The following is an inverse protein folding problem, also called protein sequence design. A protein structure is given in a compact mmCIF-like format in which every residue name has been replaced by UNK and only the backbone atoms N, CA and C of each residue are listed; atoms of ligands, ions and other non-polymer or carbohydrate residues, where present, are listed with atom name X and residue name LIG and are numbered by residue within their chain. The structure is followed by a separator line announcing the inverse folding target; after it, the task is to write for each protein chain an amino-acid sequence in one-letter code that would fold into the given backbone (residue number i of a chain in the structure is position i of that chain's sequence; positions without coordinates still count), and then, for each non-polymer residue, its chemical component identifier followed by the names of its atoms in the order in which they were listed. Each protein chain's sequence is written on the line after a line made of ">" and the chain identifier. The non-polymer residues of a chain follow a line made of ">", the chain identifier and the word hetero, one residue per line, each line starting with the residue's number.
data_IF_774106677818
#
_entry.id   IF_774106677818
#
_cell.length_a   1.000
_cell.length_b   1.000
_cell.length_c   1.000
_cell.angle_alpha   90.00
_cell.angle_beta   90.00
_cell.angle_gamma   90.00
#
_symmetry.space_group_name_H-M   'P 1'
#
loop_
_entity.id
_entity.type
_entity.pdbx_description
1 polymer ?
#
# COMPACT_ATOMS: atom_id res chain seq x y z
N UNK A 1 -5.72 -9.26 8.68
CA UNK A 1 -5.03 -8.46 7.63
C UNK A 1 -3.62 -8.57 8.60
N UNK A 2 -2.54 -8.68 7.45
CA UNK A 2 -1.22 -9.04 7.68
C UNK A 2 -0.35 -8.13 7.18
N UNK A 3 0.93 -7.41 8.19
CA UNK A 3 2.11 -6.53 7.54
C UNK A 3 2.91 -7.28 7.09
N UNK A 4 4.11 -7.44 6.40
CA UNK A 4 4.80 -8.01 5.81
C UNK A 4 6.07 -6.80 5.33
N UNK A 5 7.21 -6.38 6.29
CA UNK A 5 7.82 -5.72 5.45
C UNK A 5 9.43 -6.74 5.48
N UNK A 6 10.42 -5.68 5.21
CA UNK A 6 11.81 -6.76 5.18
C UNK A 6 12.83 -5.82 6.34
N UNK A 7 12.32 -5.13 6.55
CA UNK A 7 12.66 -3.83 7.25
C UNK A 7 12.49 -4.41 8.98
N UNK A 8 11.58 -3.99 9.27
CA UNK A 8 10.94 -4.51 10.76
C UNK A 8 10.12 -5.45 11.34
N UNK A 9 10.08 -6.51 10.29
CA UNK A 9 9.27 -8.17 10.55
C UNK A 9 8.28 -8.18 9.69
N UNK A 10 7.36 -9.22 10.30
CA UNK A 10 6.16 -9.55 10.03
C UNK A 10 5.23 -9.56 10.94
N UNK A 11 3.50 -8.80 11.17
CA UNK A 11 3.13 -8.84 11.89
C UNK A 11 1.47 -8.97 11.94
N UNK A 12 0.55 -9.65 12.71
CA UNK A 12 -0.82 -10.38 12.13
C UNK A 12 -1.21 -9.09 12.68
N UNK A 13 -2.55 -8.52 11.97
CA UNK A 13 -3.52 -7.44 12.58
C UNK A 13 -3.05 -6.42 12.93
N UNK A 14 -1.61 -5.50 11.85
CA UNK A 14 -1.23 -4.42 12.30
C UNK A 14 -2.00 -3.46 12.82
N UNK A 15 -1.78 -2.17 13.99
CA UNK A 15 -1.62 -0.99 13.70
C UNK A 15 -1.82 0.35 13.03
N UNK A 16 -2.50 1.11 13.19
CA UNK A 16 -2.02 2.72 12.19
C UNK A 16 -0.22 2.89 12.68
N UNK A 17 -0.34 2.62 13.94
CA UNK A 17 0.84 2.98 14.70
C UNK A 17 1.97 1.85 13.89
N UNK A 18 1.86 0.95 14.00
CA UNK A 18 2.78 -0.13 13.36
C UNK A 18 2.99 -0.12 12.10
N UNK A 19 1.83 0.68 11.26
CA UNK A 19 1.90 1.14 10.10
C UNK A 19 2.53 2.20 9.83
N UNK A 20 2.80 3.15 10.44
CA UNK A 20 3.46 4.31 10.11
C UNK A 20 4.88 3.93 10.38
N UNK A 21 5.39 3.61 11.48
CA UNK A 21 6.94 2.90 12.07
C UNK A 21 7.27 2.44 10.71
N UNK A 22 6.32 1.29 10.03
CA UNK A 22 7.13 0.71 8.91
C UNK A 22 7.50 1.33 7.43
N UNK A 23 6.23 2.27 7.03
CA UNK A 23 6.68 3.58 6.49
C UNK A 23 7.70 4.34 6.54
N UNK A 24 7.48 4.79 7.75
CA UNK A 24 8.87 6.16 7.88
C UNK A 24 9.85 5.38 8.15
N UNK A 25 10.47 4.12 9.14
CA UNK A 25 11.35 3.24 9.30
C UNK A 25 12.37 3.17 7.60
N UNK A 26 11.68 2.67 7.34
CA UNK A 26 11.77 1.73 5.98
C UNK A 26 12.38 3.24 4.98
N UNK A 27 11.85 4.00 5.12
CA UNK A 27 11.84 5.65 4.00
C UNK A 27 12.77 6.23 4.78
N UNK A 28 13.92 5.92 5.55
CA UNK A 28 15.00 6.57 6.01
C UNK A 28 16.40 6.49 5.12
N UNK A 29 16.24 6.25 3.95
CA UNK A 29 17.21 5.70 2.86
C UNK A 29 18.23 5.10 2.91
N UNK A 30 18.47 3.90 3.68
CA UNK A 30 19.17 3.05 4.23
C UNK A 30 18.38 1.94 3.55
N UNK A 31 16.89 1.54 3.14
CA UNK A 31 16.16 0.67 2.50
C UNK A 31 15.15 0.83 1.54
N UNK A 32 16.46 1.47 0.78
CA UNK A 32 15.60 1.18 -0.63
C UNK A 32 15.66 0.02 -1.55
N UNK A 33 14.33 0.01 -2.37
CA UNK A 33 13.94 -1.51 -2.88
C UNK A 33 13.17 -2.46 -1.73
N UNK A 34 13.09 -2.11 -0.05
CA UNK A 34 12.55 -2.75 0.31
C UNK A 34 10.66 -3.34 0.21
N UNK A 35 10.57 -3.84 0.74
CA UNK A 35 9.04 -4.15 0.50
C UNK A 35 8.16 -3.68 2.05
N UNK A 36 7.12 -2.80 2.03
CA UNK A 36 6.24 -2.26 2.89
C UNK A 36 4.72 -3.27 2.17
N UNK A 37 4.23 -4.47 2.73
CA UNK A 37 2.91 -4.81 2.26
C UNK A 37 1.84 -5.02 2.65
N UNK A 38 0.89 -4.54 2.93
CA UNK A 38 -0.57 -4.70 4.11
C UNK A 38 -1.44 -5.57 3.10
N UNK A 39 -1.65 -6.85 3.72
CA UNK A 39 -2.12 -7.87 2.93
C UNK A 39 -3.34 -8.33 3.61
N UNK A 40 -4.70 -8.70 3.55
CA UNK A 40 -5.41 -9.34 3.24
C UNK A 40 -5.33 -10.51 3.26
N UNK A 41 -4.54 -11.47 1.39
CA UNK A 41 -4.11 -12.35 1.51
C UNK A 41 -3.28 -12.54 0.65
N UNK A 42 -3.03 -13.28 0.02
CA UNK A 42 -1.36 -13.51 -0.93
C UNK A 42 -1.64 -12.56 -2.46
N UNK A 43 -3.29 -12.72 -2.44
CA UNK A 43 -3.61 -11.93 -4.12
C UNK A 43 -4.58 -10.61 -3.76
N UNK A 44 -4.55 -10.15 -2.43
CA UNK A 44 -5.14 -9.65 -2.37
C UNK A 44 -4.32 -8.46 -1.37
N UNK A 45 -3.76 -7.06 -1.83
CA UNK A 45 -2.23 -6.15 -0.60
C UNK A 45 -2.61 -5.22 -1.38
N UNK A 46 -2.23 -4.32 -0.55
CA UNK A 46 -1.52 -3.06 -1.23
C UNK A 46 0.02 -3.07 -0.30
N UNK A 47 0.95 -2.86 -1.61
CA UNK A 47 2.65 -2.46 -0.86
C UNK A 47 3.19 -1.22 -1.54
N UNK A 48 4.14 -1.01 -1.10
CA UNK A 48 5.03 -0.55 -2.04
C UNK A 48 6.31 -0.73 -1.63
N UNK A 49 7.28 -0.09 -2.91
CA UNK A 49 8.75 -0.31 -2.67
C UNK A 49 9.23 0.54 -2.62
N UNK A 50 10.09 0.68 -1.18
CA UNK A 50 11.07 2.30 -0.73
C UNK A 50 11.80 2.46 -1.79
N UNK A 51 11.47 4.12 -1.67
CA UNK A 51 12.40 4.48 -2.35
C UNK A 51 13.62 5.73 -1.76
N UNK A 52 14.42 6.18 -2.04
CA UNK A 52 14.74 7.20 -1.01
C UNK A 52 14.24 8.16 -0.89
N UNK A 53 14.43 8.67 -0.04
CA UNK A 53 13.39 10.12 1.16
C UNK A 53 13.26 11.20 0.27
N UNK A 54 13.49 11.67 -0.54
CA UNK A 54 13.87 12.85 -1.58
C UNK A 54 13.00 12.18 -3.17
N UNK A 55 13.07 11.42 -3.05
CA UNK A 55 12.19 10.61 -4.78
C UNK A 55 10.66 10.11 -4.16
N UNK A 56 10.75 9.58 -2.89
CA UNK A 56 9.37 8.96 -2.70
C UNK A 56 9.48 7.64 -2.76
N UNK A 57 8.21 6.56 -2.65
CA UNK A 57 7.73 5.36 -2.84
C UNK A 57 6.99 4.97 -3.97
N UNK A 58 7.28 3.87 -4.49
CA UNK A 58 5.87 3.39 -5.27
C UNK A 58 5.05 2.72 -4.82
N UNK A 59 4.05 2.48 -5.37
CA UNK A 59 2.67 2.25 -4.57
C UNK A 59 2.23 1.16 -6.04
N UNK A 60 1.76 -0.45 -5.04
CA UNK A 60 1.16 -1.12 -5.75
C UNK A 60 0.06 -1.92 -4.92
N UNK A 61 -1.38 -1.57 -5.94
CA UNK A 61 -2.01 -2.43 -5.49
C UNK A 61 -2.62 -3.68 -6.29
N UNK A 62 -2.80 -4.65 -5.53
CA UNK A 62 -3.66 -6.19 -6.41
C UNK A 62 -4.68 -6.29 -5.76
N UNK A 63 -5.26 -6.57 -6.27
CA UNK A 63 -6.98 -7.18 -6.26
C UNK A 63 -7.42 -8.42 -6.89
N UNK A 64 -7.13 -9.54 -6.09
CA UNK A 64 -7.42 -10.56 -7.09
C UNK A 64 -6.21 -11.12 -8.75
N UNK A 65 -6.95 -10.58 -9.80
CA UNK A 65 -6.25 -11.00 -10.79
C UNK A 65 -5.56 -9.34 -11.47
N UNK A 66 -6.57 -8.19 -10.93
CA UNK A 66 -6.00 -7.31 -11.11
C UNK A 66 -5.49 -6.33 -10.32
N UNK A 67 -4.40 -5.59 -11.15
CA UNK A 67 -2.95 -5.13 -10.50
C UNK A 67 -2.96 -4.00 -11.36
N UNK A 68 -2.48 -2.82 -10.21
CA UNK A 68 -2.49 -1.22 -10.80
C UNK A 68 -1.06 -1.24 -9.70
N UNK A 69 -0.56 -0.14 -10.61
CA UNK A 69 0.68 0.84 -9.74
C UNK A 69 0.46 2.28 -9.85
N UNK A 70 0.86 2.91 -8.87
CA UNK A 70 0.59 4.46 -9.26
C UNK A 70 2.03 4.71 -10.02
N UNK A 71 1.02 5.75 -11.18
CA UNK A 71 2.47 6.18 -11.87
C UNK A 71 3.06 7.20 -11.22
N UNK A 72 3.18 7.91 -10.39
CA UNK A 72 3.82 8.89 -9.53
C UNK A 72 4.08 8.15 -7.98
N UNK A 73 5.43 8.53 -7.74
CA UNK A 73 6.22 8.28 -6.46
C UNK A 73 5.85 9.52 -5.46
N UNK A 74 4.99 8.36 -4.19
CA UNK A 74 4.92 9.48 -3.35
C UNK A 74 5.47 9.30 -2.28
N UNK A 75 5.29 10.43 -1.37
CA UNK A 75 6.12 10.33 -0.05
C UNK A 75 5.28 9.53 1.03
N UNK A 76 6.42 9.40 2.21
CA UNK A 76 5.96 8.80 2.89
C UNK A 76 4.56 9.02 3.52
N UNK A 77 4.29 9.95 3.97
CA UNK A 77 3.05 10.71 4.84
C UNK A 77 1.83 10.23 3.72
N UNK A 78 1.87 10.25 2.60
CA UNK A 78 0.70 10.22 1.84
C UNK A 78 0.91 8.32 1.65
N UNK A 79 1.37 7.53 1.55
CA UNK A 79 1.66 6.13 2.11
C UNK A 79 1.02 5.69 3.06
N UNK A 80 1.75 6.50 3.87
CA UNK A 80 1.11 6.19 5.40
C UNK A 80 -0.40 6.40 5.36
N UNK A 81 -0.96 7.27 5.08
CA UNK A 81 -2.32 8.02 4.64
C UNK A 81 -2.96 6.86 3.91
N UNK A 82 -2.93 6.20 2.93
CA UNK A 82 -2.99 5.56 1.85
C UNK A 82 -3.57 4.09 2.61
N UNK A 83 -1.99 3.28 3.15
CA UNK A 83 -2.25 2.56 4.01
C UNK A 83 -3.17 2.32 5.19
N UNK A 84 -3.22 3.33 5.64
CA UNK A 84 -4.25 3.44 6.86
C UNK A 84 -6.05 3.09 6.43
N UNK A 85 -6.12 3.74 5.34
CA UNK A 85 -7.13 3.88 4.27
C UNK A 85 -7.65 2.27 3.93
N UNK A 86 -6.37 1.89 3.64
CA UNK A 86 -6.41 0.44 3.25
C UNK A 86 -6.84 -0.51 4.37
N UNK A 87 -6.56 -0.24 5.58
CA UNK A 87 -6.35 -1.22 6.78
C UNK A 87 -7.97 -0.80 7.26
N UNK A 88 -8.49 -0.07 6.88
CA UNK A 88 -10.39 0.25 7.28
C UNK A 88 -10.80 0.08 6.39
N UNK A 89 -10.09 -0.88 5.43
CA UNK A 89 -11.54 -0.68 4.30
C UNK A 89 -11.52 0.01 3.54
N UNK A 90 -11.07 1.61 3.92
CA UNK A 90 -11.63 2.51 3.01
C UNK A 90 -11.10 3.56 2.00
N UNK A 91 -11.48 2.89 0.36
CA UNK A 91 -11.17 3.08 -0.92
C UNK A 91 -11.63 4.80 -1.67
N UNK A 92 -12.20 5.40 -0.81
CA UNK A 92 -12.44 6.57 -0.92
C UNK A 92 -11.75 7.17 -1.77
N UNK A 93 -10.68 7.24 -1.22
CA UNK A 93 -9.65 8.02 -2.00
C UNK A 93 -8.76 7.49 -3.17
N UNK A 94 -8.82 6.26 -3.14
CA UNK A 94 -8.01 5.60 -4.40
C UNK A 94 -8.16 5.69 -5.97
N UNK A 95 -9.23 6.65 -6.02
CA UNK A 95 -9.66 6.72 -7.57
C UNK A 95 -9.13 8.49 -7.32
N UNK A 96 -8.46 9.13 -6.54
CA UNK A 96 -7.37 10.27 -6.59
C UNK A 96 -6.23 9.93 -7.19
N UNK A 97 -6.15 8.50 -6.98
CA UNK A 97 -4.78 8.59 -7.37
C UNK A 97 -4.50 7.76 -8.35
N UNK A 98 -3.17 7.88 -9.59
CA UNK A 98 -2.83 7.84 -10.94
C UNK A 98 -2.50 6.71 -10.80
N UNK A 99 -3.26 5.39 -11.24
CA UNK A 99 -2.89 4.45 -11.52
C UNK A 99 -2.37 3.94 -12.87
N UNK A 100 -1.42 2.87 -13.51
CA UNK A 100 -1.63 2.68 -15.20
C UNK A 100 -2.41 2.42 -15.58
N UNK A 101 -3.64 1.96 -14.48
CA UNK A 101 -4.84 1.83 -15.13
C UNK A 101 -5.80 2.84 -14.15
N UNK A 102 -6.62 4.01 -14.68
CA UNK A 102 -7.59 4.22 -14.43
C UNK A 102 -8.70 3.10 -13.45
N UNK A 103 -9.36 3.43 -12.41
CA UNK A 103 -10.09 2.75 -11.59
C UNK A 103 -11.05 2.73 -12.55
N UNK A 104 -12.00 1.78 -12.69
CA UNK A 104 -13.54 1.71 -13.42
C UNK A 104 -14.24 1.48 -12.50
N UNK A 105 -15.37 1.13 -13.05
CA UNK A 105 -16.74 0.64 -12.12
C UNK A 105 -16.43 -0.83 -11.43
N UNK A 106 -15.86 -1.14 -12.96
CA UNK A 106 -15.76 -2.86 -12.41
C UNK A 106 -15.08 -3.38 -11.29
N UNK A 107 -13.56 -2.53 -11.91
CA UNK A 107 -12.41 -2.98 -10.62
C UNK A 107 -12.77 -2.51 -9.38
N UNK A 108 -13.61 -1.31 -9.38
CA UNK A 108 -14.37 -0.66 -7.77
C UNK A 108 -15.16 -1.86 -7.08
N UNK A 109 -16.03 -2.22 -8.10
CA UNK A 109 -16.73 -3.24 -7.08
C UNK A 109 -16.07 -4.90 -6.85
N UNK A 110 -15.37 -5.51 -7.68
CA UNK A 110 -14.57 -5.79 -7.43
C UNK A 110 -13.13 -6.40 -6.23
N UNK A 111 -13.24 -4.84 -5.75
CA UNK A 111 -12.15 -4.39 -4.78
C UNK A 111 -12.94 -4.64 -3.77
N UNK A 112 -14.25 -4.17 -3.53
CA UNK A 112 -15.23 -4.20 -2.52
C UNK A 112 -15.80 -5.65 -2.17
N UNK A 113 -15.54 -6.45 -3.25
CA UNK A 113 -16.10 -7.53 -3.20
C UNK A 113 -15.34 -8.46 -2.16
N UNK A 114 -13.80 -8.56 -2.47
CA UNK A 114 -12.97 -9.08 -1.94
C UNK A 114 -12.22 -8.75 -0.14
N UNK A 115 -12.71 -7.76 -0.24
CA UNK A 115 -12.33 -6.93 0.95
C UNK A 115 -13.79 -7.26 2.09
N UNK A 116 -14.62 -7.62 2.07
CA UNK A 116 -15.83 -7.69 2.42
C UNK A 116 -15.80 -9.00 2.99
#
# INVERSE_FOLDING_TARGET
>A
MKLRTDTIGHFDNPTEDIICDAVVYSGEGAHEGDLVKLMTDEDNFLCIWVGQRSSGHRLMLKTGPWKQECIEKLSSERVVDIMVRYLHEDFSEFNKIQWTRPFDRVFLDNLNKLQK
#
